data_IF_175483189792
#
_entry.id   IF_175483189792
#
_cell.length_a   1.000
_cell.length_b   1.000
_cell.length_c   1.000
_cell.angle_alpha   90.00
_cell.angle_beta   90.00
_cell.angle_gamma   90.00
#
_symmetry.space_group_name_H-M   'P 1'
#
loop_
_entity.id
_entity.type
_entity.pdbx_description
1 polymer ?
#
# COMPACT_ATOMS: atom_id res chain seq x y z
N UNK A 1 2.55 25.36 3.83
CA UNK A 1 3.55 24.19 4.03
C UNK A 1 3.20 22.94 3.24
N UNK A 2 3.82 22.49 2.60
CA UNK A 2 4.21 20.91 1.83
C UNK A 2 3.21 20.11 2.43
N UNK A 3 2.85 19.22 2.68
CA UNK A 3 2.74 18.28 2.79
C UNK A 3 3.82 17.02 2.81
N UNK A 4 4.37 16.15 3.74
CA UNK A 4 4.92 14.90 3.48
C UNK A 4 4.68 13.92 3.14
N UNK A 5 5.17 12.88 2.10
CA UNK A 5 4.71 11.67 2.04
C UNK A 5 5.81 10.64 1.89
N UNK A 6 5.73 9.52 2.13
CA UNK A 6 6.50 8.54 2.00
C UNK A 6 5.54 7.41 1.34
N UNK A 7 6.51 7.08 0.24
CA UNK A 7 6.13 6.12 -0.63
C UNK A 7 7.02 4.63 -0.36
N UNK A 8 5.86 3.73 0.00
CA UNK A 8 7.16 2.30 0.33
C UNK A 8 7.08 1.35 -0.93
N UNK A 9 7.87 0.35 -1.35
CA UNK A 9 7.94 -0.35 -2.41
C UNK A 9 8.22 0.89 -3.90
N UNK A 10 9.08 1.52 -3.61
CA UNK A 10 9.15 2.94 -4.55
C UNK A 10 9.25 2.23 -6.13
N UNK A 11 10.03 1.28 -6.04
CA UNK A 11 10.59 0.66 -7.50
C UNK A 11 9.41 0.21 -8.77
N UNK A 12 8.36 -0.25 -8.18
CA UNK A 12 7.29 -0.55 -8.65
C UNK A 12 6.47 0.45 -9.85
N UNK A 13 5.57 -0.15 -10.61
CA UNK A 13 4.26 0.48 -11.61
C UNK A 13 3.97 1.12 -11.05
N UNK A 14 2.62 0.99 -10.27
CA UNK A 14 1.72 2.15 -9.20
C UNK A 14 2.55 3.56 -7.97
N UNK A 15 3.74 2.74 -7.50
CA UNK A 15 4.53 3.54 -6.97
C UNK A 15 4.88 4.62 -7.81
N UNK A 16 5.56 4.59 -8.90
CA UNK A 16 6.58 5.68 -9.87
C UNK A 16 5.15 6.49 -10.14
N UNK A 17 3.75 6.17 -10.50
CA UNK A 17 2.91 6.98 -10.99
C UNK A 17 2.04 8.00 -9.60
N UNK A 18 2.56 7.47 -8.69
CA UNK A 18 2.05 7.72 -7.46
C UNK A 18 3.30 8.99 -7.01
N UNK A 19 4.02 8.84 -6.98
CA UNK A 19 5.16 9.70 -7.19
C UNK A 19 5.34 10.58 -7.87
N UNK A 20 5.03 10.40 -8.81
CA UNK A 20 5.23 11.49 -10.18
C UNK A 20 3.81 12.53 -10.18
N UNK A 21 2.99 12.05 -9.93
CA UNK A 21 1.70 12.74 -9.23
C UNK A 21 1.79 13.45 -8.12
N UNK A 22 2.46 13.24 -7.35
CA UNK A 22 2.40 14.03 -5.76
C UNK A 22 3.72 14.91 -5.78
N UNK A 23 4.61 14.56 -6.67
CA UNK A 23 5.15 15.60 -7.24
C UNK A 23 5.06 16.58 -7.74
N UNK A 24 4.42 16.70 -8.85
CA UNK A 24 3.85 17.17 -9.88
C UNK A 24 2.72 18.51 -8.69
N UNK A 25 1.79 17.75 -8.28
CA UNK A 25 1.10 18.59 -6.56
C UNK A 25 1.94 19.64 -6.02
N UNK A 26 3.27 19.33 -6.02
CA UNK A 26 3.80 19.94 -4.72
C UNK A 26 4.17 19.36 -3.49
N UNK A 27 3.76 17.62 -3.19
CA UNK A 27 4.11 17.43 -2.07
C UNK A 27 5.78 17.08 -2.02
N UNK A 28 5.95 17.04 -0.58
CA UNK A 28 7.51 16.52 -0.56
C UNK A 28 7.57 14.59 -0.52
N UNK A 29 7.90 14.12 -1.62
CA UNK A 29 8.12 12.97 -1.70
C UNK A 29 9.11 12.09 -1.20
N UNK A 30 9.09 11.34 -0.29
CA UNK A 30 10.00 10.21 -0.10
C UNK A 30 10.03 8.72 -0.41
N UNK A 31 11.09 8.43 -1.59
CA UNK A 31 10.92 7.16 -1.68
C UNK A 31 11.24 5.83 -1.05
N UNK A 32 10.78 4.57 -0.67
CA UNK A 32 11.79 3.84 -0.29
C UNK A 32 11.43 2.54 -0.92
N UNK A 33 12.75 2.02 -1.44
CA UNK A 33 12.29 1.09 -2.71
C UNK A 33 13.98 -0.10 -2.27
N UNK A 34 13.67 -1.17 -2.77
CA UNK A 34 14.82 -2.40 -2.72
C UNK A 34 16.26 -2.26 -3.33
N UNK A 35 15.91 -1.40 -4.84
CA UNK A 35 16.82 -1.02 -6.01
C UNK A 35 17.45 0.28 -5.88
N UNK A 36 18.29 0.57 -7.22
CA UNK A 36 18.20 1.96 -7.21
C UNK A 36 16.95 3.09 -7.16
N UNK A 37 17.40 4.03 -7.41
CA UNK A 37 16.45 5.24 -7.26
C UNK A 37 15.65 5.06 -9.06
N UNK A 38 14.49 4.86 -9.01
CA UNK A 38 13.96 4.75 -10.42
C UNK A 38 12.73 6.03 -11.16
N UNK A 39 12.62 6.73 -9.96
CA UNK A 39 11.59 7.71 -9.62
C UNK A 39 12.03 8.79 -9.69
N UNK A 40 11.01 9.85 -9.41
CA UNK A 40 10.91 11.42 -9.45
C UNK A 40 10.86 11.65 -8.20
N UNK A 41 11.01 11.24 -7.06
CA UNK A 41 10.55 11.82 -5.85
C UNK A 41 12.01 12.22 -5.00
N UNK A 42 11.40 13.31 -4.35
CA UNK A 42 12.26 14.54 -4.12
C UNK A 42 13.61 13.77 -3.06
N UNK A 43 13.08 12.83 -1.94
CA UNK A 43 14.28 12.20 -1.79
C UNK A 43 13.97 10.50 -2.07
N UNK A 44 15.34 9.83 -1.88
CA UNK A 44 15.24 8.07 -2.01
C UNK A 44 16.06 7.76 -1.12
N UNK A 45 15.72 6.33 -0.60
CA UNK A 45 16.14 5.43 0.87
C UNK A 45 15.85 4.10 0.35
N UNK A 46 17.07 3.86 -0.30
CA UNK A 46 16.77 2.09 -0.70
C UNK A 46 17.11 1.61 0.92
N UNK A 47 15.95 1.03 1.10
CA UNK A 47 15.81 0.52 1.91
C UNK A 47 14.28 -0.81 1.53
N UNK A 48 14.47 -2.00 2.19
CA UNK A 48 13.44 -2.72 1.93
C UNK A 48 12.10 -2.62 3.20
N UNK A 49 11.03 -2.97 2.79
CA UNK A 49 9.98 -2.45 3.74
C UNK A 49 9.80 -3.05 5.35
N UNK A 50 10.48 -4.21 4.99
CA UNK A 50 10.56 -4.52 6.32
C UNK A 50 11.74 -4.66 6.98
N UNK A 51 12.59 -3.44 6.92
CA UNK A 51 13.73 -3.01 7.63
C UNK A 51 13.49 -1.81 8.22
N UNK A 52 12.40 -1.34 7.55
CA UNK A 52 11.37 0.19 7.82
C UNK A 52 11.52 0.41 9.62
N UNK A 53 12.15 1.10 10.40
CA UNK A 53 11.31 1.45 11.27
C UNK A 53 10.44 2.25 12.06
N UNK A 54 9.58 2.97 12.96
CA UNK A 54 8.78 3.73 13.46
C UNK A 54 9.58 5.22 13.44
N UNK A 55 10.61 5.19 13.32
CA UNK A 55 11.33 6.54 13.13
C UNK A 55 11.67 7.13 11.70
N UNK A 56 11.69 5.80 11.16
CA UNK A 56 11.90 5.94 9.73
C UNK A 56 10.19 7.02 8.55
N UNK A 57 9.35 6.63 9.48
CA UNK A 57 7.99 7.32 8.86
C UNK A 57 7.38 7.50 9.62
N UNK A 58 7.45 8.21 11.32
CA UNK A 58 6.54 8.80 12.11
C UNK A 58 6.05 9.75 11.31
N UNK A 59 7.36 10.74 11.03
CA UNK A 59 7.36 12.24 10.80
C UNK A 59 6.29 12.74 9.44
N UNK A 60 6.19 11.65 8.71
CA UNK A 60 5.23 11.83 7.14
C UNK A 60 3.59 12.28 7.45
N UNK A 61 3.03 12.77 6.79
CA UNK A 61 1.46 12.62 6.99
C UNK A 61 1.12 11.81 6.71
N UNK A 62 1.85 11.41 5.34
CA UNK A 62 0.91 9.99 5.00
C UNK A 62 2.14 8.55 4.70
N UNK A 63 1.85 7.61 4.52
CA UNK A 63 2.74 6.83 4.20
C UNK A 63 1.80 5.96 3.04
N UNK A 64 2.10 5.56 1.68
CA UNK A 64 1.29 4.87 0.61
C UNK A 64 2.45 3.96 0.60
N UNK A 65 1.64 2.58 1.10
CA UNK A 65 2.20 1.21 0.66
C UNK A 65 1.75 1.18 -0.72
N UNK A 66 2.58 0.71 -1.61
CA UNK A 66 2.39 0.29 -3.04
C UNK A 66 3.31 -1.04 -3.20
N UNK A 67 3.57 -1.90 -2.11
CA UNK A 67 3.54 -3.36 -2.02
C UNK A 67 3.12 -4.21 -3.24
N UNK A 68 3.84 -4.87 -3.70
CA UNK A 68 2.58 -5.59 -4.80
C UNK A 68 3.76 -6.92 -5.52
N UNK A 69 2.69 -8.18 -5.72
CA UNK A 69 3.62 -9.23 -6.29
C UNK A 69 2.28 -9.80 -7.08
N UNK A 70 2.76 -10.70 -8.03
CA UNK A 70 2.13 -11.65 -8.84
C UNK A 70 2.54 -12.79 -8.95
N UNK A 71 3.99 -13.74 -8.56
CA UNK A 71 4.32 -14.65 -8.49
C UNK A 71 3.39 -15.03 -6.88
N UNK A 72 3.25 -16.75 -7.24
CA UNK A 72 2.44 -17.34 -6.70
C UNK A 72 2.91 -17.27 -5.02
N UNK A 73 4.47 -17.55 -5.36
CA UNK A 73 5.36 -17.54 -4.19
C UNK A 73 5.54 -17.01 -3.71
N UNK A 74 4.84 -15.00 -3.50
CA UNK A 74 5.87 -13.73 -3.14
C UNK A 74 4.29 -12.92 -2.51
N UNK A 75 2.96 -13.99 -3.31
CA UNK A 75 2.02 -12.73 -2.98
C UNK A 75 1.63 -12.49 -1.41
N UNK A 76 2.72 -13.47 -0.24
CA UNK A 76 2.28 -13.26 0.89
C UNK A 76 3.04 -12.01 1.75
N UNK A 77 3.78 -11.50 0.70
CA UNK A 77 4.56 -10.40 1.08
C UNK A 77 3.27 -9.28 1.49
N UNK A 78 2.16 -8.83 0.40
CA UNK A 78 0.78 -8.20 0.08
C UNK A 78 0.44 -7.57 1.74
N UNK A 79 0.03 -8.90 2.27
CA UNK A 79 -0.82 -9.24 3.71
C UNK A 79 0.71 -8.69 4.64
N UNK A 80 1.65 -8.93 4.57
CA UNK A 80 3.06 -9.21 5.24
C UNK A 80 3.48 -7.34 5.34
N UNK A 81 3.10 -7.18 4.39
CA UNK A 81 3.84 -5.74 3.82
C UNK A 81 2.56 -4.49 5.02
N UNK A 82 1.19 -4.76 4.73
CA UNK A 82 0.17 -4.04 5.48
C UNK A 82 0.10 -4.06 6.63
N UNK A 83 0.21 -5.83 7.60
CA UNK A 83 0.31 -5.89 8.64
C UNK A 83 1.98 -5.30 9.58
N UNK A 84 2.56 -5.02 8.88
CA UNK A 84 3.73 -4.68 9.50
C UNK A 84 3.89 -3.29 9.18
N UNK A 85 3.49 -2.42 8.44
CA UNK A 85 3.18 -1.34 8.58
C UNK A 85 2.05 -0.85 9.24
N UNK A 86 1.42 -1.07 9.60
CA UNK A 86 0.05 -1.08 10.45
C UNK A 86 0.71 -0.90 11.80
N UNK A 87 1.21 -1.63 11.97
CA UNK A 87 2.14 -1.90 13.42
C UNK A 87 3.07 -0.71 13.32
N UNK A 88 3.63 -0.53 12.76
CA UNK A 88 5.02 0.79 13.13
C UNK A 88 3.78 1.88 12.74
N UNK A 89 2.64 2.29 12.56
CA UNK A 89 2.57 3.22 12.67
C UNK A 89 1.27 3.54 13.43
N UNK A 90 0.84 2.36 14.27
CA UNK A 90 0.14 2.20 15.55
C UNK A 90 0.06 3.59 16.73
N UNK A 91 -0.88 4.02 16.64
CA UNK A 91 -0.79 5.37 17.82
C UNK A 91 -0.28 6.50 17.20
N UNK A 92 0.00 6.43 16.33
CA UNK A 92 0.83 8.17 15.12
C UNK A 92 -0.17 8.73 14.37
N UNK A 93 0.19 9.94 14.54
CA UNK A 93 -1.08 10.48 13.72
C UNK A 93 -0.75 10.14 11.94
N UNK A 94 0.30 9.50 11.92
CA UNK A 94 0.78 9.59 9.98
C UNK A 94 -0.75 8.61 9.77
N UNK A 95 -1.46 8.51 8.42
CA UNK A 95 -2.20 7.52 7.90
C UNK A 95 -1.40 6.78 6.87
N UNK A 96 -2.03 5.42 7.18
CA UNK A 96 -1.39 4.66 6.19
C UNK A 96 -2.40 4.48 4.77
N UNK A 97 -2.05 4.65 3.62
CA UNK A 97 -2.68 3.96 2.38
C UNK A 97 -1.81 3.18 1.19
N UNK A 98 -3.26 2.38 1.46
CA UNK A 98 -2.42 0.49 0.96
C UNK A 98 -3.06 0.93 -0.28
N UNK A 99 -2.68 0.43 -1.21
CA UNK A 99 -2.95 0.69 -2.72
C UNK A 99 -3.40 -1.30 -2.50
N UNK A 100 -4.37 -1.51 -2.95
CA UNK A 100 -5.24 -2.35 -2.69
C UNK A 100 -5.71 -3.29 -4.22
N UNK A 101 -6.70 -3.88 -3.86
CA UNK A 101 -7.28 -4.59 -5.39
C UNK A 101 -8.97 -4.26 -5.37
N UNK A 102 -9.43 -4.16 -6.46
CA UNK A 102 -10.65 -4.24 -7.10
C UNK A 102 -11.66 -5.49 -6.49
N UNK A 103 -10.94 -6.48 -6.39
CA UNK A 103 -11.56 -8.01 -6.02
C UNK A 103 -12.43 -7.75 -4.92
N UNK A 104 -12.46 -6.86 -3.78
CA UNK A 104 -13.19 -6.86 -2.18
C UNK A 104 -14.11 -5.65 -2.61
N UNK A 105 -14.22 -4.86 -3.81
CA UNK A 105 -15.68 -4.44 -4.10
C UNK A 105 -16.77 -5.06 -4.35
N UNK A 106 -17.93 -4.59 -3.40
CA UNK A 106 -18.86 -4.64 -3.03
C UNK A 106 -19.99 -4.71 -5.02
N UNK A 107 -20.59 -5.91 -4.81
CA UNK A 107 -20.93 -5.27 -6.73
C UNK A 107 -22.62 -5.06 -6.57
N UNK A 108 -23.34 -5.39 -5.18
CA UNK A 108 -24.67 -4.53 -4.97
C UNK A 108 -24.46 -4.24 -4.02
N UNK A 109 -26.21 -3.41 -3.62
CA UNK A 109 -26.79 -2.25 -2.68
C UNK A 109 -26.42 -3.26 -1.01
N UNK A 110 -26.83 -4.46 -1.13
CA UNK A 110 -26.67 -5.05 0.39
C UNK A 110 -25.46 -5.34 1.03
N UNK A 111 -24.42 -5.32 0.11
CA UNK A 111 -23.19 -5.75 0.34
C UNK A 111 -22.51 -7.04 1.38
N UNK A 112 -23.49 -8.03 -0.01
CA UNK A 112 -23.24 -9.63 0.48
C UNK A 112 -22.69 -10.19 -0.75
N UNK A 113 -21.90 -9.38 -2.11
CA UNK A 113 -21.23 -10.03 -3.03
C UNK A 113 -20.32 -9.26 -3.46
N UNK A 114 -19.24 -9.52 -3.49
CA UNK A 114 -18.03 -8.97 -4.17
C UNK A 114 -17.62 -9.09 -5.67
N UNK A 115 -16.78 -8.40 -6.27
CA UNK A 115 -16.04 -8.53 -7.54
C UNK A 115 -15.66 -10.02 -7.81
N UNK A 116 -14.87 -10.02 -6.43
CA UNK A 116 -14.35 -11.26 -7.07
C UNK A 116 -14.94 -12.56 -6.85
N UNK A 117 -16.15 -12.99 -6.31
CA UNK A 117 -16.82 -13.70 -6.36
C UNK A 117 -17.53 -14.16 -7.75
N UNK A 118 -17.43 -13.32 -8.49
CA UNK A 118 -18.64 -12.89 -9.95
C UNK A 118 -18.27 -14.15 -10.68
N UNK A 119 -19.16 -14.58 -11.65
CA UNK A 119 -18.59 -15.84 -12.12
C UNK A 119 -17.82 -15.52 -13.67
N UNK A 120 -17.62 -14.30 -13.69
CA UNK A 120 -16.78 -14.26 -14.84
C UNK A 120 -15.79 -13.30 -14.16
N UNK A 121 -15.22 -13.49 -13.31
CA UNK A 121 -13.96 -12.72 -12.75
C UNK A 121 -12.50 -13.50 -13.02
N UNK A 122 -11.70 -13.08 -13.67
CA UNK A 122 -10.72 -14.29 -14.42
C UNK A 122 -9.76 -14.58 -12.87
N UNK A 123 -9.72 -16.16 -13.27
CA UNK A 123 -9.56 -16.78 -12.65
C UNK A 123 -7.73 -17.03 -12.09
N UNK A 124 -6.99 -16.41 -13.21
CA UNK A 124 -5.69 -15.69 -12.91
C UNK A 124 -5.38 -14.46 -12.11
N UNK A 125 -6.50 -14.19 -11.65
CA UNK A 125 -6.55 -12.98 -10.65
C UNK A 125 -6.75 -13.54 -9.28
N UNK A 126 -7.53 -14.29 -9.31
CA UNK A 126 -8.00 -14.81 -7.96
C UNK A 126 -6.92 -14.64 -6.77
N UNK A 127 -5.79 -15.41 -6.84
CA UNK A 127 -4.90 -15.28 -5.90
C UNK A 127 -4.51 -14.02 -5.78
N UNK A 128 -4.12 -13.49 -6.43
CA UNK A 128 -3.94 -11.83 -6.14
C UNK A 128 -4.92 -10.84 -5.45
N UNK A 129 -6.32 -10.77 -5.93
CA UNK A 129 -7.80 -10.77 -5.31
C UNK A 129 -7.38 -11.25 -3.95
N UNK A 130 -6.89 -12.85 -3.62
CA UNK A 130 -7.37 -13.31 -1.84
C UNK A 130 -5.77 -12.55 -1.29
N UNK A 131 -5.02 -11.76 -1.90
CA UNK A 131 -4.02 -11.53 -1.54
C UNK A 131 -4.02 -10.12 -0.46
N UNK A 132 -4.49 -9.19 -1.52
CA UNK A 132 -5.30 -8.20 -1.01
C UNK A 132 -6.28 -8.40 -0.34
N UNK A 133 -7.00 -8.94 -0.53
CA UNK A 133 -8.04 -9.64 0.56
C UNK A 133 -7.81 -9.79 1.95
N UNK A 134 -6.45 -10.21 2.24
CA UNK A 134 -5.90 -10.36 3.17
C UNK A 134 -5.47 -9.74 3.93
N UNK A 135 -4.84 -8.38 3.57
CA UNK A 135 -4.37 -7.42 3.59
C UNK A 135 -5.41 -6.27 4.54
N UNK A 136 -6.32 -6.17 3.21
CA UNK A 136 -8.08 -5.68 3.98
C UNK A 136 -8.23 -6.13 5.09
N UNK A 137 -8.31 -7.51 5.54
CA UNK A 137 -8.59 -8.02 6.50
C UNK A 137 -8.08 -7.53 7.67
N UNK A 138 -6.45 -7.58 7.25
CA UNK A 138 -5.70 -7.48 8.75
C UNK A 138 -5.57 -5.67 8.88
N UNK A 139 -6.22 -4.76 8.30
CA UNK A 139 -5.95 -3.56 8.42
C UNK A 139 -7.68 -3.13 9.09
N UNK A 140 -8.87 -4.10 8.45
CA UNK A 140 -9.77 -4.01 9.25
C UNK A 140 -9.65 -4.24 10.79
N UNK A 141 -8.90 -5.44 11.01
CA UNK A 141 -8.75 -5.61 12.39
C UNK A 141 -8.00 -4.56 13.21
N UNK A 142 -7.41 -3.53 12.66
CA UNK A 142 -6.04 -2.83 13.14
C UNK A 142 -6.93 -1.69 13.44
N UNK A 143 -7.06 -0.87 15.33
CA UNK A 143 -7.67 -0.64 16.20
C UNK A 143 -6.89 0.79 16.26
N UNK A 144 -5.95 1.04 16.15
CA UNK A 144 -5.37 2.21 16.71
C UNK A 144 -4.40 2.59 15.59
N UNK A 145 -4.37 2.12 14.37
CA UNK A 145 -3.60 2.82 12.95
C UNK A 145 -4.94 3.49 12.17
N UNK A 146 -3.85 4.84 11.75
CA UNK A 146 -5.41 5.65 10.66
C UNK A 146 -4.80 4.96 9.07
N UNK A 147 -5.65 4.20 9.04
CA UNK A 147 -5.18 4.22 7.48
C UNK A 147 -6.58 4.22 6.32
N UNK A 148 -6.25 3.99 5.24
CA UNK A 148 -7.25 3.93 4.09
C UNK A 148 -7.01 2.73 2.79
N UNK A 149 -7.66 2.19 2.65
CA UNK A 149 -7.38 0.95 1.27
C UNK A 149 -7.75 1.55 0.54
N UNK A 150 -7.36 1.68 -0.60
CA UNK A 150 -7.79 2.02 -2.20
C UNK A 150 -7.65 0.85 -3.08
N UNK A 151 -9.52 0.79 -3.16
CA UNK A 151 -9.62 -0.34 -4.21
C UNK A 151 -9.17 -0.45 -5.80
#
# INVERSE_FOLDING_TARGET
MSKKIAVVAANGRAAQQIISEAVERGLEVTAFGRHENNTQATSYVQKDVFDLTKADLQEFDAVVDAVGAWQLTDLYVISKAAAYLADLLKGTATRLLVVGGAGSLFVNPEHTSTLELQPDFPADYKPVSAAHGAALAILRASSDTKWTYVS
#
